data_IF_377320777906
#
_entry.id   IF_377320777906
#
_cell.length_a   1.000
_cell.length_b   1.000
_cell.length_c   1.000
_cell.angle_alpha   90.00
_cell.angle_beta   90.00
_cell.angle_gamma   90.00
#
_symmetry.space_group_name_H-M   'P 1'
#
loop_
_entity.id
_entity.type
_entity.pdbx_description
1 polymer ?
#
# COMPACT_ATOMS: atom_id res chain seq x y z
N UNK A 1 21.66 -11.08 30.15
CA UNK A 1 19.98 -10.92 28.71
C UNK A 1 18.92 -11.18 29.07
N UNK A 2 18.18 -10.77 29.16
CA UNK A 2 16.65 -10.86 29.38
C UNK A 2 16.60 -12.42 28.74
N UNK A 3 15.93 -13.65 28.94
CA UNK A 3 15.73 -14.85 28.98
C UNK A 3 16.45 -15.74 28.01
N UNK A 4 17.99 -15.38 28.54
CA UNK A 4 19.21 -16.36 28.10
C UNK A 4 19.62 -16.16 26.70
N UNK A 5 18.81 -15.59 25.76
CA UNK A 5 19.33 -15.20 24.52
C UNK A 5 20.38 -14.18 24.27
N UNK A 6 21.08 -14.40 23.14
CA UNK A 6 21.88 -13.61 22.42
C UNK A 6 21.35 -12.25 21.73
N UNK A 7 22.10 -11.05 22.38
CA UNK A 7 21.30 -9.70 21.77
C UNK A 7 21.27 -9.75 19.76
N UNK A 8 22.39 -10.26 19.31
CA UNK A 8 21.85 -10.98 17.68
C UNK A 8 20.51 -11.73 17.28
N UNK A 9 20.34 -12.41 18.97
CA UNK A 9 18.88 -12.80 18.35
C UNK A 9 17.58 -12.11 17.85
N UNK A 10 17.67 -10.85 19.26
CA UNK A 10 16.77 -10.03 18.99
C UNK A 10 17.27 -8.97 18.01
N UNK A 11 18.18 -8.78 17.75
CA UNK A 11 18.23 -7.73 16.46
C UNK A 11 17.68 -8.42 14.90
N UNK A 12 18.07 -10.30 15.10
CA UNK A 12 17.28 -11.07 13.66
C UNK A 12 15.96 -10.83 13.29
N UNK A 13 15.22 -10.94 14.70
CA UNK A 13 14.17 -11.33 14.61
C UNK A 13 13.33 -10.13 14.35
N UNK A 14 13.87 -8.52 15.35
CA UNK A 14 13.82 -7.12 15.02
C UNK A 14 13.87 -6.87 13.50
N UNK A 15 15.18 -7.53 12.62
CA UNK A 15 14.93 -7.25 11.45
C UNK A 15 14.13 -8.08 10.14
N UNK A 16 13.93 -9.75 10.62
CA UNK A 16 13.06 -10.27 9.96
C UNK A 16 11.53 -9.50 9.83
N UNK A 17 11.06 -9.15 11.37
CA UNK A 17 9.66 -8.27 11.61
C UNK A 17 9.53 -7.16 10.33
N UNK A 18 10.84 -6.29 10.70
CA UNK A 18 10.46 -4.89 9.61
C UNK A 18 10.66 -5.59 7.72
N UNK A 19 11.66 -6.24 8.21
CA UNK A 19 11.38 -6.95 6.24
C UNK A 19 10.12 -7.30 5.71
N UNK A 20 9.92 -8.08 6.65
CA UNK A 20 8.60 -8.76 6.41
C UNK A 20 6.88 -7.77 5.90
N UNK A 21 7.57 -6.75 6.86
CA UNK A 21 6.41 -5.71 6.65
C UNK A 21 6.47 -4.75 5.67
N UNK A 22 8.24 -4.48 5.27
CA UNK A 22 8.20 -3.89 3.95
C UNK A 22 7.73 -4.61 2.51
N UNK A 23 8.11 -6.06 2.21
CA UNK A 23 7.53 -7.05 1.74
C UNK A 23 6.45 -7.04 1.63
N UNK A 24 5.18 -6.78 2.68
CA UNK A 24 3.86 -7.47 2.52
C UNK A 24 3.29 -5.59 2.09
N UNK A 25 3.71 -4.04 2.39
CA UNK A 25 3.60 -3.53 1.40
C UNK A 25 4.24 -3.16 0.13
N UNK A 26 4.94 -3.54 -0.22
CA UNK A 26 5.14 -3.80 -1.40
C UNK A 26 4.68 -4.47 -2.21
N UNK A 27 4.01 -5.82 -1.58
CA UNK A 27 2.94 -6.40 -2.24
C UNK A 27 1.95 -5.48 -2.89
N UNK A 28 1.00 -5.50 -1.70
CA UNK A 28 -0.11 -4.22 -2.01
C UNK A 28 -0.01 -3.13 -3.15
N UNK A 29 1.11 -2.21 -2.66
CA UNK A 29 1.50 -1.41 -3.56
C UNK A 29 1.58 -1.88 -5.11
N UNK A 30 2.09 -3.14 -5.68
CA UNK A 30 2.48 -3.90 -6.87
C UNK A 30 1.03 -4.57 -7.10
N UNK A 31 0.09 -4.74 -6.44
CA UNK A 31 -0.76 -5.53 -6.78
C UNK A 31 -2.13 -4.27 -7.03
N UNK A 32 -2.22 -3.38 -6.16
CA UNK A 32 -3.24 -2.54 -6.76
C UNK A 32 -3.35 -1.21 -7.11
N UNK A 33 -1.82 -1.05 -6.90
CA UNK A 33 -1.42 0.00 -7.94
C UNK A 33 -2.40 1.42 -7.39
N UNK A 34 -2.51 1.63 -6.42
CA UNK A 34 -3.39 2.81 -6.01
C UNK A 34 -2.24 4.05 -6.69
N UNK A 35 -3.29 4.72 -7.38
CA UNK A 35 -2.86 5.97 -7.94
C UNK A 35 -2.56 6.93 -6.83
N UNK A 36 -1.39 7.91 -6.58
CA UNK A 36 -0.49 8.40 -5.34
C UNK A 36 -1.57 9.94 -6.26
N UNK A 37 -2.10 10.12 -7.07
CA UNK A 37 -2.24 11.65 -7.11
C UNK A 37 -3.32 12.02 -6.53
N UNK A 38 -2.67 13.16 -5.27
CA UNK A 38 -3.24 14.18 -4.38
C UNK A 38 -3.63 15.32 -5.55
N UNK A 39 -4.75 15.87 -5.09
CA UNK A 39 -5.09 16.84 -6.08
C UNK A 39 -4.62 18.18 -5.36
N UNK A 40 -3.88 19.33 -5.59
CA UNK A 40 -3.27 20.30 -5.26
C UNK A 40 -4.42 21.50 -4.66
N UNK A 41 -5.61 21.26 -5.00
CA UNK A 41 -6.85 21.98 -4.54
C UNK A 41 -7.39 20.56 -3.45
N UNK A 42 -7.57 21.15 -2.08
CA UNK A 42 -8.54 19.95 -1.19
C UNK A 42 -10.52 20.26 -1.67
N UNK A 43 -10.90 18.58 -1.75
CA UNK A 43 -12.11 18.77 -2.07
C UNK A 43 -13.09 19.53 -1.19
N UNK A 44 -13.94 20.26 -1.53
CA UNK A 44 -14.95 20.54 -0.69
C UNK A 44 -15.52 19.94 0.12
N UNK A 45 -16.21 19.96 1.55
CA UNK A 45 -16.56 19.03 2.44
C UNK A 45 -18.10 18.40 1.59
N UNK A 46 -17.95 17.44 1.89
CA UNK A 46 -19.25 16.72 1.24
C UNK A 46 -18.81 16.19 -0.37
N UNK A 47 -17.74 16.76 -1.04
CA UNK A 47 -17.20 16.22 -2.19
C UNK A 47 -16.19 15.17 -2.16
N UNK A 48 -15.84 14.70 -1.01
CA UNK A 48 -14.78 13.35 -0.60
C UNK A 48 -15.46 12.00 -1.91
N UNK A 49 -14.87 12.08 -2.99
CA UNK A 49 -15.34 10.99 -3.83
C UNK A 49 -14.06 9.40 -3.17
N UNK A 50 -14.97 9.20 -1.77
CA UNK A 50 -14.30 7.91 -1.16
C UNK A 50 -14.66 6.31 -1.39
N UNK A 51 -15.07 6.80 -3.16
CA UNK A 51 -15.43 5.85 -4.39
C UNK A 51 -13.47 4.94 -4.40
N UNK A 52 -13.36 3.71 -3.97
CA UNK A 52 -12.47 2.60 -4.36
C UNK A 52 -12.15 2.98 -5.67
N UNK A 53 -11.58 3.80 -5.65
CA UNK A 53 -10.37 4.38 -7.17
C UNK A 53 -10.04 3.26 -7.97
N UNK A 54 -9.52 1.98 -7.40
CA UNK A 54 -8.86 0.82 -7.89
C UNK A 54 -10.31 0.04 -8.33
N UNK A 55 -11.21 0.48 -8.58
CA UNK A 55 -12.37 -0.43 -9.52
C UNK A 55 -13.07 0.10 -10.33
N UNK A 56 -12.54 1.62 -10.54
CA UNK A 56 -13.04 2.31 -11.83
C UNK A 56 -12.04 2.66 -12.52
N UNK A 57 -11.03 2.80 -12.44
CA UNK A 57 -9.68 2.33 -13.94
C UNK A 57 -9.78 1.22 -14.51
N UNK A 58 -9.90 -0.09 -14.08
CA UNK A 58 -10.23 -1.22 -14.48
C UNK A 58 -11.70 -1.61 -15.31
N UNK A 59 -12.56 -0.54 -15.19
CA UNK A 59 -13.42 -0.20 -16.13
C UNK A 59 -13.38 0.54 -17.37
N UNK A 60 -12.55 1.57 -16.96
CA UNK A 60 -12.10 2.16 -18.28
C UNK A 60 -11.07 1.35 -19.33
N UNK A 61 -9.95 1.15 -18.47
CA UNK A 61 -9.10 0.33 -19.63
C UNK A 61 -9.79 -0.94 -20.27
N UNK A 62 -11.23 -1.45 -20.40
CA UNK A 62 -11.65 -2.10 -20.84
C UNK A 62 -13.06 -1.89 -21.79
N UNK A 63 -12.83 -0.31 -22.01
CA UNK A 63 -14.20 0.60 -22.34
C UNK A 63 -13.32 0.80 -23.34
N UNK A 64 -11.67 1.45 -23.33
CA UNK A 64 -10.75 2.13 -24.32
C UNK A 64 -10.43 1.04 -25.85
N UNK A 65 -10.06 0.02 -25.13
CA UNK A 65 -9.86 -1.57 -26.08
C UNK A 65 -11.32 -1.66 -26.93
N UNK A 66 -12.25 -1.33 -26.78
CA UNK A 66 -13.66 -1.15 -27.72
C UNK A 66 -14.32 -0.56 -28.89
N UNK A 67 -13.06 0.68 -28.84
CA UNK A 67 -13.29 1.64 -29.78
C UNK A 67 -12.02 1.61 -30.88
#
# INVERSE_FOLDING_TARGET
MPAGVSWSHYLKMLGSSLLAMFAGAEVVHRYYRPDLSIPDIPPKPGELKTELLGLKNQAQTHDSEQH
#
